data_IF_046947475776
#
_entry.id   IF_046947475776
#
_cell.length_a   1.000
_cell.length_b   1.000
_cell.length_c   1.000
_cell.angle_alpha   90.00
_cell.angle_beta   90.00
_cell.angle_gamma   90.00
#
_symmetry.space_group_name_H-M   'P 1'
#
loop_
_entity.id
_entity.type
_entity.pdbx_description
1 polymer ?
#
# COMPACT_ATOMS: atom_id res chain seq x y z
N UNK A 1 15.32 8.08 17.71
CA UNK A 1 15.00 9.25 16.46
C UNK A 1 13.99 10.30 16.90
N UNK A 2 12.44 9.34 16.98
CA UNK A 2 11.42 10.88 16.92
C UNK A 2 11.68 11.97 18.35
N UNK A 3 12.02 11.25 19.33
CA UNK A 3 12.70 11.95 20.65
C UNK A 3 13.89 13.29 20.15
N UNK A 4 14.52 13.00 19.16
CA UNK A 4 15.46 14.30 18.48
C UNK A 4 14.25 15.15 18.15
N UNK A 5 13.57 15.18 17.58
CA UNK A 5 12.63 16.07 16.58
C UNK A 5 11.31 16.53 18.17
N UNK A 6 10.78 15.88 18.93
CA UNK A 6 9.33 16.30 19.82
C UNK A 6 9.93 15.67 21.24
N UNK A 7 9.25 16.43 21.91
CA UNK A 7 9.00 15.60 23.77
C UNK A 7 8.49 14.30 23.39
N UNK A 8 9.08 13.57 24.61
CA UNK A 8 8.77 12.12 24.79
C UNK A 8 7.36 11.84 24.93
N UNK A 9 6.78 13.01 25.25
CA UNK A 9 4.85 13.00 25.33
C UNK A 9 4.45 12.88 24.29
N UNK A 10 4.90 13.96 23.40
CA UNK A 10 4.09 14.21 21.88
C UNK A 10 4.41 13.06 21.09
N UNK A 11 5.86 12.82 21.24
CA UNK A 11 6.34 10.47 20.49
C UNK A 11 5.36 10.03 20.93
N UNK A 12 5.10 9.68 21.94
CA UNK A 12 3.99 8.87 22.51
C UNK A 12 2.85 8.85 22.06
N UNK A 13 2.22 10.03 22.17
CA UNK A 13 0.63 10.28 22.07
C UNK A 13 0.45 10.00 20.30
N UNK A 14 2.22 10.61 19.93
CA UNK A 14 1.32 10.75 18.16
C UNK A 14 2.20 9.14 17.71
N UNK A 15 2.63 7.93 18.52
CA UNK A 15 2.72 6.98 18.07
C UNK A 15 1.60 6.16 18.24
N UNK A 16 0.83 6.19 19.66
CA UNK A 16 -0.59 5.69 19.75
C UNK A 16 -1.20 5.96 18.61
N UNK A 17 -1.85 7.06 17.84
CA UNK A 17 -2.62 7.70 16.89
C UNK A 17 -2.11 7.20 15.86
N UNK A 18 -1.01 6.68 15.40
CA UNK A 18 -0.65 5.95 14.22
C UNK A 18 -0.16 4.70 14.39
N UNK A 19 -0.67 3.80 15.41
CA UNK A 19 -0.63 2.73 15.71
C UNK A 19 1.07 2.04 15.55
N UNK A 20 2.02 2.63 16.11
CA UNK A 20 3.57 2.56 16.13
C UNK A 20 3.94 1.74 17.12
N UNK A 21 4.10 0.21 17.09
CA UNK A 21 4.45 -0.01 18.22
C UNK A 21 5.81 -0.78 18.62
N UNK A 22 6.53 -0.03 17.85
CA UNK A 22 7.96 -0.09 17.34
C UNK A 22 9.02 0.60 17.81
N UNK A 23 8.95 1.49 18.57
CA UNK A 23 9.40 2.55 19.02
C UNK A 23 10.77 2.50 19.94
N UNK A 24 10.82 1.09 20.35
CA UNK A 24 11.87 0.85 21.39
C UNK A 24 12.71 -0.08 20.17
N UNK A 25 12.45 -0.60 18.99
CA UNK A 25 12.80 -1.58 18.28
C UNK A 25 13.91 -0.53 17.46
N UNK A 26 15.42 -1.55 17.16
CA UNK A 26 16.33 -1.28 16.00
C UNK A 26 15.79 -0.84 14.82
N UNK A 27 16.33 0.47 13.80
CA UNK A 27 15.66 0.23 12.80
C UNK A 27 15.98 -0.75 11.66
N UNK A 28 16.84 -1.47 11.91
CA UNK A 28 17.39 -2.71 11.01
C UNK A 28 16.03 -4.03 11.43
N UNK A 29 15.26 -3.72 12.57
CA UNK A 29 14.24 -4.79 12.99
C UNK A 29 13.10 -4.77 12.51
N UNK A 30 12.71 -3.38 12.13
CA UNK A 30 11.37 -3.08 11.87
C UNK A 30 11.15 -3.26 10.55
N UNK A 31 9.23 -3.53 10.43
CA UNK A 31 9.05 -3.62 8.91
C UNK A 31 8.97 -2.19 8.14
N UNK A 32 9.06 -2.64 6.78
CA UNK A 32 9.00 -0.94 6.17
C UNK A 32 7.76 -0.10 6.26
N UNK A 33 6.61 -0.65 6.98
CA UNK A 33 5.40 0.11 7.29
C UNK A 33 5.45 1.10 8.39
N UNK A 34 5.96 0.45 9.41
CA UNK A 34 6.47 0.42 10.86
C UNK A 34 7.45 1.67 10.23
N UNK A 35 8.92 1.52 9.50
CA UNK A 35 9.87 3.13 9.43
C UNK A 35 8.98 3.98 8.59
N UNK A 36 8.06 3.44 8.16
CA UNK A 36 7.19 4.57 7.30
C UNK A 36 6.92 5.27 7.98
N UNK A 37 5.63 4.81 9.01
CA UNK A 37 5.26 5.12 10.03
C UNK A 37 5.44 6.21 10.87
N UNK A 38 7.07 5.84 11.43
CA UNK A 38 8.08 6.86 11.79
C UNK A 38 8.85 7.56 10.76
N UNK A 39 8.98 7.35 9.34
CA UNK A 39 9.83 8.99 8.90
C UNK A 39 8.47 9.70 8.63
N UNK A 40 6.77 9.35 8.68
CA UNK A 40 6.15 10.54 8.88
C UNK A 40 5.73 10.88 9.82
N UNK A 41 5.86 10.24 10.92
CA UNK A 41 5.67 10.53 12.50
C UNK A 41 6.66 12.16 12.74
N UNK A 42 8.23 11.58 12.23
CA UNK A 42 9.10 12.42 12.39
C UNK A 42 8.50 13.84 11.39
N UNK A 43 8.73 13.59 10.33
CA UNK A 43 7.79 14.87 9.64
C UNK A 43 7.21 15.68 10.28
N UNK A 44 5.91 15.11 10.72
CA UNK A 44 4.53 15.46 11.14
C UNK A 44 5.14 16.53 12.45
N UNK A 45 5.74 15.56 13.83
CA UNK A 45 6.06 16.25 14.27
C UNK A 45 7.12 17.37 14.34
N UNK A 46 7.92 17.90 13.40
CA UNK A 46 8.97 18.59 12.89
C UNK A 46 7.91 19.96 12.62
N UNK A 47 8.27 21.25 13.68
CA UNK A 47 7.80 22.36 13.16
C UNK A 47 8.16 22.94 12.17
N UNK A 48 7.43 22.92 10.69
CA UNK A 48 8.09 23.81 9.38
C UNK A 48 7.01 24.77 8.76
N UNK A 49 7.38 25.58 7.85
CA UNK A 49 6.09 26.55 7.29
C UNK A 49 5.96 25.51 6.03
N UNK A 50 6.79 24.76 5.37
CA UNK A 50 6.39 23.69 4.66
C UNK A 50 7.08 22.14 4.48
N UNK A 51 6.13 21.52 4.41
CA UNK A 51 6.21 19.74 4.24
C UNK A 51 6.16 19.51 3.22
N UNK A 52 7.47 18.44 2.84
CA UNK A 52 7.12 17.60 1.59
C UNK A 52 7.05 15.97 2.25
N UNK A 53 6.60 14.99 1.21
CA UNK A 53 5.43 13.41 1.89
C UNK A 53 5.84 13.10 -0.22
N UNK A 54 7.23 12.74 0.31
CA UNK A 54 7.57 11.48 -0.86
C UNK A 54 6.92 9.89 -0.77
N UNK A 55 5.87 9.98 -1.52
CA UNK A 55 5.17 8.44 -1.92
C UNK A 55 4.60 7.99 0.22
N UNK A 56 3.91 8.88 0.43
CA UNK A 56 3.51 8.41 2.06
C UNK A 56 2.93 7.15 2.35
N UNK A 57 2.07 6.82 1.47
CA UNK A 57 1.32 5.61 1.50
C UNK A 57 2.17 4.34 1.03
N UNK A 58 3.36 4.39 0.68
CA UNK A 58 3.92 3.54 0.25
C UNK A 58 4.33 2.03 1.51
N UNK A 59 4.47 0.82 1.75
CA UNK A 59 3.92 0.18 2.59
C UNK A 59 2.87 -0.19 3.40
N UNK A 60 2.25 0.64 3.42
CA UNK A 60 0.90 0.95 4.61
C UNK A 60 -0.08 -0.22 3.63
N UNK A 61 -0.67 -0.69 4.32
CA UNK A 61 -2.46 -1.40 4.08
C UNK A 61 -3.02 -0.11 4.28
N UNK A 62 -4.99 -0.51 3.89
CA UNK A 62 -5.53 1.01 3.20
C UNK A 62 -6.20 1.50 4.62
N UNK A 63 -5.99 0.82 5.64
CA UNK A 63 -6.68 1.48 6.77
C UNK A 63 -5.68 2.39 7.57
N UNK A 64 -3.98 1.80 7.20
CA UNK A 64 -3.14 3.29 7.28
C UNK A 64 -2.94 3.89 6.36
N UNK A 65 -3.15 3.78 4.59
CA UNK A 65 -3.32 4.84 3.84
C UNK A 65 -4.35 5.84 4.04
N UNK A 66 -4.98 5.39 4.50
CA UNK A 66 -6.46 6.83 4.51
C UNK A 66 -6.21 7.58 6.09
N UNK A 67 -5.53 6.74 7.57
CA UNK A 67 -5.54 7.40 8.45
C UNK A 67 -3.96 8.15 7.94
N UNK A 68 -2.77 8.51 7.39
CA UNK A 68 -2.29 8.97 6.91
C UNK A 68 -2.67 10.35 6.01
N UNK A 69 -3.44 9.88 4.83
CA UNK A 69 -3.91 10.90 4.20
C UNK A 69 -4.82 11.75 4.96
N UNK A 70 -5.54 11.12 6.00
CA UNK A 70 -6.37 12.34 6.99
C UNK A 70 -5.52 13.32 7.56
N UNK A 71 -4.74 12.77 8.16
CA UNK A 71 -3.54 13.63 8.81
C UNK A 71 -2.42 14.66 8.06
N UNK A 72 -2.30 14.03 6.96
CA UNK A 72 -1.71 15.04 5.97
C UNK A 72 -2.97 16.24 5.74
N UNK A 73 -4.26 15.92 5.09
CA UNK A 73 -5.05 17.20 4.93
C UNK A 73 -5.52 17.90 5.86
N UNK A 74 -5.34 17.14 7.38
CA UNK A 74 -5.52 18.19 8.53
C UNK A 74 -4.19 18.89 8.79
N UNK A 75 -3.34 18.90 8.21
CA UNK A 75 -2.19 19.61 8.30
C UNK A 75 -2.09 20.85 6.94
N UNK A 76 -2.79 20.61 5.98
CA UNK A 76 -2.49 21.28 5.10
C UNK A 76 -3.85 22.13 5.23
N UNK A 77 -4.75 21.83 6.56
CA UNK A 77 -5.53 23.32 6.27
C UNK A 77 -4.89 24.16 7.08
N UNK A 78 -3.50 23.76 7.82
CA UNK A 78 -2.96 25.17 8.70
C UNK A 78 -1.34 25.33 8.15
N UNK A 79 -0.44 24.68 6.94
CA UNK A 79 0.45 24.55 6.82
C UNK A 79 0.53 24.43 5.23
N UNK A 80 1.36 25.02 4.41
CA UNK A 80 1.59 24.39 3.56
C UNK A 80 2.03 22.95 2.58
N UNK A 81 1.89 22.00 2.19
CA UNK A 81 2.26 20.48 2.11
C UNK A 81 2.37 20.43 0.66
N UNK A 82 3.11 19.82 0.37
CA UNK A 82 3.27 19.13 -1.08
C UNK A 82 3.61 17.63 -0.85
N UNK A 83 2.71 16.73 -2.02
CA UNK A 83 3.21 15.32 -1.75
C UNK A 83 3.19 14.85 -3.03
N UNK A 84 3.91 13.85 -3.34
CA UNK A 84 3.91 13.02 -4.28
C UNK A 84 3.21 11.67 -3.90
N UNK A 85 2.56 11.02 -4.77
CA UNK A 85 1.56 9.80 -4.94
C UNK A 85 1.64 9.06 -6.05
N UNK A 86 1.53 7.94 -6.55
CA UNK A 86 0.86 6.96 -7.80
C UNK A 86 -0.70 7.05 -6.82
N UNK A 87 -0.99 7.02 -6.26
CA UNK A 87 -2.30 6.44 -5.51
C UNK A 87 -3.51 7.63 -5.84
N UNK A 88 -4.20 7.52 -6.54
CA UNK A 88 -5.32 8.70 -7.56
C UNK A 88 -5.94 8.68 -6.53
N UNK A 89 -6.82 8.01 -6.06
CA UNK A 89 -7.39 7.98 -4.76
C UNK A 89 -6.67 8.95 -3.26
N UNK A 90 -5.60 8.32 -2.94
CA UNK A 90 -4.61 9.08 -2.33
C UNK A 90 -4.98 10.64 -2.85
N UNK A 91 -4.17 10.59 -3.73
CA UNK A 91 -4.17 12.45 -4.32
C UNK A 91 -5.56 13.02 -4.30
N UNK A 92 -6.43 12.46 -4.87
CA UNK A 92 -8.02 13.12 -4.77
C UNK A 92 -8.57 13.52 -3.45
N UNK A 93 -8.34 12.54 -2.68
CA UNK A 93 -8.38 12.96 -1.25
C UNK A 93 -7.69 14.28 -0.39
N UNK A 94 -6.31 14.22 -0.54
CA UNK A 94 -5.70 14.98 -0.05
C UNK A 94 -5.08 16.25 -0.57
N UNK A 95 -5.27 16.69 -1.85
CA UNK A 95 -4.95 17.51 -2.58
C UNK A 95 -6.49 18.55 -3.20
N UNK A 96 -5.49 19.43 -3.05
CA UNK A 96 -6.21 20.70 -4.18
C UNK A 96 -6.37 20.85 -5.39
N UNK A 97 -4.57 20.83 -5.49
CA UNK A 97 -4.33 21.19 -7.01
C UNK A 97 -3.14 19.82 -7.16
N UNK A 98 -2.82 19.51 -8.60
CA UNK A 98 -1.92 18.38 -8.75
C UNK A 98 -0.88 19.23 -9.96
N UNK A 99 -0.10 18.94 -9.95
CA UNK A 99 1.31 19.05 -10.97
C UNK A 99 1.64 17.81 -11.67
N UNK A 100 1.25 17.54 -13.13
CA UNK A 100 1.77 16.14 -13.91
C UNK A 100 3.23 16.40 -13.96
N UNK A 101 3.60 15.59 -13.87
CA UNK A 101 5.06 15.22 -14.21
C UNK A 101 5.27 14.19 -15.62
N UNK A 102 5.88 14.70 -16.67
CA UNK A 102 6.08 13.82 -18.24
C UNK A 102 7.49 13.73 -18.54
N UNK A 103 7.39 13.62 -19.33
CA UNK A 103 8.60 13.48 -20.01
C UNK A 103 9.55 11.86 -20.36
N UNK A 104 10.59 11.81 -20.91
CA UNK A 104 11.53 10.55 -21.32
C UNK A 104 12.41 9.94 -19.90
N UNK A 105 12.19 8.54 -18.99
CA UNK A 105 13.35 8.86 -18.54
C UNK A 105 14.41 8.90 -18.74
N UNK A 106 15.81 9.27 -17.80
CA UNK A 106 16.74 9.26 -17.82
C UNK A 106 17.38 10.60 -19.03
N UNK A 107 16.06 10.86 -19.90
CA UNK A 107 16.55 11.96 -20.78
C UNK A 107 15.67 13.54 -20.32
N UNK A 108 14.80 13.40 -20.21
CA UNK A 108 14.54 14.87 -19.71
C UNK A 108 12.55 14.73 -18.54
N UNK A 109 12.85 15.92 -18.11
CA UNK A 109 11.48 15.67 -17.08
C UNK A 109 10.94 16.76 -17.33
N UNK A 110 9.28 16.95 -17.48
CA UNK A 110 8.41 18.75 -17.43
C UNK A 110 7.35 18.39 -16.06
N UNK A 111 7.48 19.38 -15.72
CA UNK A 111 6.53 19.80 -14.53
C UNK A 111 5.16 20.48 -15.70
N UNK A 112 4.19 20.01 -15.59
CA UNK A 112 3.07 20.94 -15.71
C UNK A 112 2.73 22.13 -15.13
N UNK A 113 1.64 22.84 -15.59
CA UNK A 113 0.96 24.03 -14.98
C UNK A 113 0.26 23.17 -13.79
N UNK A 114 -0.22 24.30 -12.79
CA UNK A 114 -1.23 24.05 -11.71
C UNK A 114 -2.26 23.62 -12.25
N UNK A 115 -3.35 22.77 -11.99
CA UNK A 115 -4.63 21.49 -12.86
C UNK A 115 -5.60 21.37 -11.39
N UNK A 116 -6.36 21.54 -11.46
CA UNK A 116 -7.19 21.23 -10.51
C UNK A 116 -7.55 19.76 -10.66
N UNK A 117 -7.63 19.18 -9.42
CA UNK A 117 -7.81 17.69 -9.07
C UNK A 117 -8.14 17.19 -9.80
N UNK A 118 -9.33 16.64 -10.50
CA UNK A 118 -10.24 16.29 -11.52
C UNK A 118 -9.73 16.35 -12.53
N UNK A 119 -9.59 17.75 -13.10
CA UNK A 119 -8.84 17.86 -14.37
C UNK A 119 -7.37 17.00 -14.58
N UNK A 120 -6.64 17.01 -13.67
CA UNK A 120 -5.25 16.49 -13.86
C UNK A 120 -5.31 14.83 -13.72
N UNK A 121 -6.21 14.37 -12.76
CA UNK A 121 -6.30 13.33 -12.76
C UNK A 121 -6.91 12.61 -14.18
N UNK A 122 -7.84 12.77 -14.51
CA UNK A 122 -8.62 12.87 -15.57
C UNK A 122 -7.24 12.88 -17.21
N UNK A 123 -6.35 13.91 -16.99
CA UNK A 123 -5.62 14.71 -17.96
C UNK A 123 -4.53 13.11 -18.10
N UNK A 124 -4.37 12.90 -16.87
CA UNK A 124 -3.48 11.80 -16.59
C UNK A 124 -3.65 10.40 -16.76
N UNK A 125 -5.15 10.26 -16.70
CA UNK A 125 -5.61 8.59 -17.39
C UNK A 125 -5.51 9.03 -18.90
N UNK A 126 -6.24 10.12 -19.43
CA UNK A 126 -6.23 10.22 -20.76
C UNK A 126 -5.10 10.02 -21.23
N UNK A 127 -4.17 10.59 -20.73
CA UNK A 127 -2.59 10.45 -21.65
C UNK A 127 -2.19 12.11 -22.00
N UNK A 128 -3.14 12.86 -22.23
CA UNK A 128 -3.65 13.86 -23.08
C UNK A 128 -3.78 15.52 -21.91
N UNK A 129 -2.75 16.13 -21.86
CA UNK A 129 -3.22 16.98 -21.07
C UNK A 129 -4.19 18.27 -21.52
N UNK A 130 -4.90 18.85 -21.75
CA UNK A 130 -5.57 19.73 -22.72
C UNK A 130 -5.06 21.74 -22.70
N UNK A 131 -4.98 21.82 -21.50
CA UNK A 131 -3.91 22.86 -21.39
C UNK A 131 -2.89 23.51 -21.52
N UNK A 132 -2.16 22.14 -21.84
CA UNK A 132 -0.86 22.70 -22.94
C UNK A 132 -0.44 22.25 -23.77
N UNK A 133 -2.05 21.63 -24.63
CA UNK A 133 -1.92 20.83 -25.93
C UNK A 133 -0.58 19.61 -25.90
N UNK A 134 -0.36 19.28 -25.03
CA UNK A 134 0.74 18.16 -24.84
C UNK A 134 0.06 16.37 -24.78
N UNK A 135 0.65 15.31 -25.32
CA UNK A 135 0.40 14.31 -25.45
C UNK A 135 1.40 13.84 -24.70
N UNK A 136 1.16 12.82 -23.49
CA UNK A 136 1.91 12.27 -22.11
C UNK A 136 2.10 10.96 -22.72
N UNK A 137 1.40 10.24 -23.18
CA UNK A 137 0.93 8.71 -23.47
C UNK A 137 0.44 8.54 -24.67
N UNK A 138 0.66 7.72 -25.75
CA UNK A 138 -0.14 7.49 -26.64
C UNK A 138 -1.86 6.19 -26.07
N UNK A 139 -1.54 5.89 -25.17
CA UNK A 139 -3.03 5.06 -25.10
C UNK A 139 -3.89 5.54 -23.27
N UNK A 140 -4.95 5.46 -23.12
CA UNK A 140 -5.77 6.17 -22.06
C UNK A 140 -5.30 4.48 -21.52
N UNK A 141 -5.31 4.84 -19.93
CA UNK A 141 -5.48 4.10 -18.71
C UNK A 141 -6.96 4.28 -19.00
N UNK A 142 -7.46 2.41 -18.90
CA UNK A 142 -9.02 2.52 -19.06
C UNK A 142 -8.87 1.02 -17.76
N UNK A 143 -9.74 1.57 -16.57
CA UNK A 143 -10.09 0.58 -16.07
C UNK A 143 -11.62 -0.53 -17.09
N UNK A 144 -11.12 -1.26 -17.40
CA UNK A 144 -12.53 -2.06 -17.97
C UNK A 144 -13.19 -2.73 -16.51
N UNK A 145 -14.35 -2.51 -16.97
CA UNK A 145 -15.24 -3.68 -15.91
C UNK A 145 -15.23 -4.95 -16.39
N UNK A 146 -15.10 -5.83 -15.51
CA UNK A 146 -14.54 -6.89 -15.92
C UNK A 146 -16.36 -7.44 -14.98
N UNK A 147 -16.92 -7.91 -15.68
CA UNK A 147 -18.38 -8.70 -15.63
C UNK A 147 -17.57 -10.05 -14.56
N UNK A 148 -18.22 -10.03 -13.31
CA UNK A 148 -18.19 -11.21 -12.42
C UNK A 148 -18.31 -12.29 -13.26
N UNK A 149 -17.39 -12.97 -13.15
CA UNK A 149 -17.92 -14.84 -13.97
C UNK A 149 -19.05 -15.52 -13.14
N UNK A 150 -19.81 -15.58 -12.97
CA UNK A 150 -21.05 -16.16 -12.36
C UNK A 150 -21.06 -17.72 -13.06
N UNK A 151 -20.99 -18.40 -12.17
CA UNK A 151 -21.29 -19.86 -12.53
C UNK A 151 -19.72 -20.38 -12.83
N UNK A 152 -18.69 -20.16 -12.23
CA UNK A 152 -17.68 -20.76 -12.40
C UNK A 152 -17.64 -22.19 -11.54
N UNK A 153 -17.36 -23.19 -12.56
CA UNK A 153 -17.53 -24.00 -12.60
C UNK A 153 -16.19 -24.95 -12.62
N UNK A 154 -15.23 -24.75 -12.22
CA UNK A 154 -13.99 -25.31 -12.75
C UNK A 154 -13.51 -26.47 -11.76
N UNK A 155 -12.37 -27.59 -12.13
CA UNK A 155 -12.14 -28.64 -11.44
C UNK A 155 -11.22 -27.90 -10.16
N UNK A 156 -11.42 -28.39 -9.06
CA UNK A 156 -10.55 -28.22 -8.38
C UNK A 156 -9.47 -28.74 -7.69
N UNK A 157 -8.22 -27.68 -7.94
CA UNK A 157 -7.16 -27.47 -8.11
C UNK A 157 -6.08 -27.66 -7.16
N UNK A 158 -6.53 -26.99 -6.07
CA UNK A 158 -6.34 -27.01 -4.71
C UNK A 158 -7.25 -27.50 -3.20
N UNK A 159 -7.01 -28.18 -2.52
CA UNK A 159 -8.19 -27.97 -1.29
C UNK A 159 -7.18 -28.35 -0.36
N UNK A 160 -7.47 -27.61 0.95
CA UNK A 160 -7.13 -27.90 2.39
C UNK A 160 -8.18 -28.02 3.86
N UNK A 161 -7.94 -28.47 3.96
CA UNK A 161 -8.43 -28.70 5.38
C UNK A 161 -8.80 -27.68 6.36
N UNK A 162 -9.31 -27.30 7.71
CA UNK A 162 -8.81 -26.67 8.27
C UNK A 162 -7.29 -26.46 8.66
N UNK A 163 -6.56 -25.46 8.83
CA UNK A 163 -5.55 -25.45 8.72
C UNK A 163 -4.74 -24.23 9.74
N UNK A 164 -3.59 -24.69 10.39
CA UNK A 164 -3.03 -23.61 11.66
C UNK A 164 -1.41 -23.48 11.68
N UNK A 165 -1.21 -22.64 12.21
CA UNK A 165 -0.03 -22.04 12.24
C UNK A 165 0.68 -21.02 13.23
N UNK A 166 1.64 -21.73 14.28
CA UNK A 166 1.78 -20.76 15.20
C UNK A 166 3.27 -20.23 14.68
N UNK A 167 3.61 -18.81 15.16
CA UNK A 167 4.86 -18.58 14.84
C UNK A 167 4.79 -17.24 16.26
N UNK A 168 5.69 -17.48 17.09
CA UNK A 168 5.55 -16.89 18.30
C UNK A 168 4.67 -16.79 19.08
N UNK A 169 3.90 -15.69 19.65
CA UNK A 169 2.74 -14.99 19.80
C UNK A 169 1.79 -15.28 19.08
N UNK A 170 2.24 -15.36 17.28
CA UNK A 170 1.10 -15.18 16.16
C UNK A 170 0.38 -16.41 15.89
N UNK A 171 -0.58 -17.00 16.29
CA UNK A 171 -1.47 -18.27 15.53
C UNK A 171 -2.40 -17.48 14.55
N UNK A 172 -1.95 -17.99 13.44
CA UNK A 172 -3.07 -17.99 12.26
C UNK A 172 -4.02 -20.13 12.03
N UNK A 173 -5.02 -19.12 11.89
CA UNK A 173 -6.25 -20.45 11.25
C UNK A 173 -7.15 -20.08 10.38
N UNK A 174 -6.72 -20.82 9.01
CA UNK A 174 -7.89 -20.82 8.25
C UNK A 174 -8.65 -22.16 7.91
N UNK A 175 -9.79 -21.77 7.92
CA UNK A 175 -11.49 -22.67 7.69
C UNK A 175 -11.02 -23.14 6.47
N UNK A 176 -11.51 -24.56 6.49
CA UNK A 176 -11.21 -25.39 5.15
C UNK A 176 -11.91 -24.63 3.52
N UNK A 177 -11.22 -24.70 2.54
CA UNK A 177 -11.36 -23.90 1.72
C UNK A 177 -10.39 -24.73 0.20
N UNK A 178 -10.92 -24.37 -0.81
CA UNK A 178 -10.17 -24.48 -2.34
C UNK A 178 -9.74 -23.48 -3.32
N UNK A 179 -9.61 -23.91 -4.18
CA UNK A 179 -9.02 -22.93 -5.39
C UNK A 179 -9.26 -23.50 -6.56
N UNK A 180 -10.06 -22.93 -7.34
CA UNK A 180 -10.49 -23.79 -8.84
C UNK A 180 -9.11 -23.52 -9.86
N UNK A 181 -9.36 -24.33 -10.91
CA UNK A 181 -8.15 -24.36 -11.97
C UNK A 181 -9.16 -22.90 -12.61
N UNK A 182 -7.63 -21.99 -12.80
CA UNK A 182 -8.09 -20.57 -13.53
C UNK A 182 -8.43 -19.70 -12.63
N UNK A 183 -9.45 -20.16 -11.66
CA UNK A 183 -9.40 -19.10 -11.02
C UNK A 183 -8.28 -18.28 -10.09
N UNK A 184 -8.76 -16.79 -10.23
CA UNK A 184 -8.04 -15.93 -9.54
C UNK A 184 -8.27 -15.35 -8.42
N UNK A 185 -7.76 -15.72 -7.20
CA UNK A 185 -7.66 -15.40 -5.81
C UNK A 185 -7.27 -14.19 -5.08
N UNK A 186 -8.28 -13.50 -4.46
CA UNK A 186 -7.69 -12.43 -4.36
C UNK A 186 -7.63 -12.37 -2.75
N UNK A 187 -6.63 -12.22 -1.67
CA UNK A 187 -6.41 -12.01 -0.35
C UNK A 187 -6.40 -10.73 0.38
N UNK A 188 -6.79 -10.25 0.99
CA UNK A 188 -6.96 -8.61 1.69
C UNK A 188 -7.00 -8.81 3.25
N UNK A 189 -6.22 -7.69 3.83
CA UNK A 189 -6.58 -7.76 5.23
C UNK A 189 -5.61 -6.80 5.74
N UNK A 190 -5.20 -6.26 6.78
CA UNK A 190 -4.33 -5.66 7.64
C UNK A 190 -2.68 -6.02 7.39
N UNK A 191 -1.98 -5.40 7.81
CA UNK A 191 -0.57 -5.75 8.02
C UNK A 191 -0.68 -6.71 8.65
N UNK A 192 0.36 -7.72 9.13
CA UNK A 192 0.37 -8.84 9.81
C UNK A 192 -0.52 -9.69 10.41
N UNK A 193 -1.29 -9.61 9.47
CA UNK A 193 -2.99 -10.28 9.96
C UNK A 193 -2.55 -11.92 9.05
N UNK A 194 -1.42 -12.06 8.45
CA UNK A 194 -0.92 -13.61 8.18
C UNK A 194 -0.88 -13.88 6.73
N UNK A 195 -1.30 -12.95 6.09
CA UNK A 195 -1.77 -13.04 4.35
C UNK A 195 -0.60 -13.88 3.80
N UNK A 196 0.81 -13.11 3.76
CA UNK A 196 2.05 -14.21 3.59
C UNK A 196 2.61 -15.37 3.71
N UNK A 197 1.92 -15.36 5.18
CA UNK A 197 1.89 -16.93 5.65
C UNK A 197 1.42 -17.87 5.14
N UNK A 198 -0.66 -17.43 4.96
CA UNK A 198 -1.27 -18.28 4.63
C UNK A 198 -0.74 -18.72 3.37
N UNK A 199 -0.50 -17.64 2.49
CA UNK A 199 0.16 -17.81 0.87
C UNK A 199 1.39 -18.81 0.81
N UNK A 200 1.84 -18.98 1.70
CA UNK A 200 3.39 -19.67 1.72
C UNK A 200 2.89 -21.10 2.33
N UNK A 201 2.06 -21.34 3.02
CA UNK A 201 1.62 -22.53 3.35
C UNK A 201 0.90 -22.92 2.12
N UNK A 202 -0.44 -22.71 1.40
CA UNK A 202 -0.79 -22.80 0.08
C UNK A 202 0.71 -22.99 -1.01
N UNK A 203 1.86 -22.69 -1.25
CA UNK A 203 2.54 -22.71 -1.84
C UNK A 203 3.32 -23.65 -1.57
N UNK A 204 2.94 -24.20 -0.51
CA UNK A 204 3.82 -25.38 -0.13
C UNK A 204 5.39 -25.05 0.43
N UNK A 205 5.78 -23.78 1.07
CA UNK A 205 7.12 -22.83 1.39
C UNK A 205 7.19 -23.34 2.83
N UNK A 206 5.82 -23.04 3.04
CA UNK A 206 5.56 -23.55 4.86
C UNK A 206 4.84 -24.39 5.11
N UNK A 207 5.49 -25.15 6.04
CA UNK A 207 4.73 -26.39 6.45
C UNK A 207 3.46 -25.78 7.84
N UNK A 208 2.22 -26.13 7.65
CA UNK A 208 1.33 -25.77 8.72
C UNK A 208 1.73 -26.86 9.61
N UNK A 209 1.23 -26.33 10.84
CA UNK A 209 1.19 -27.11 12.19
C UNK A 209 0.27 -28.19 12.76
N UNK A 210 -1.23 -28.04 11.74
CA UNK A 210 -2.01 -28.98 11.64
C UNK A 210 -2.65 -28.52 10.42
N UNK A 211 -3.39 -29.56 10.00
CA UNK A 211 -3.83 -29.90 8.80
C UNK A 211 -2.73 -30.14 7.55
N UNK A 212 -3.08 -30.42 6.63
CA UNK A 212 -2.14 -31.11 5.24
C UNK A 212 -3.04 -30.21 3.78
N UNK A 213 -1.99 -30.24 3.11
CA UNK A 213 -2.75 -30.16 1.74
C UNK A 213 -1.79 -30.73 0.96
N UNK A 214 -2.80 -31.44 0.77
CA UNK A 214 -2.55 -33.15 -0.01
C UNK A 214 -2.75 -32.62 -1.62
N UNK A 215 -2.36 -31.82 -2.22
CA UNK A 215 -2.44 -31.85 -3.45
C UNK A 215 -0.95 -31.37 -4.35
N UNK A 216 -0.58 -32.54 -5.44
CA UNK A 216 0.30 -31.88 -5.81
C UNK A 216 0.36 -31.33 -7.27
N UNK A 217 0.86 -29.86 -6.83
CA UNK A 217 0.93 -28.78 -7.82
C UNK A 217 2.26 -28.53 -7.78
N UNK A 218 2.79 -27.56 -8.94
CA UNK A 218 3.91 -26.76 -9.06
C UNK A 218 3.19 -25.74 -9.21
N UNK A 219 3.89 -24.81 -8.40
CA UNK A 219 4.13 -23.88 -7.86
C UNK A 219 4.97 -23.03 -7.80
N UNK A 220 4.49 -21.25 -8.65
CA UNK A 220 5.40 -20.75 -8.87
C UNK A 220 5.31 -19.06 -7.79
N UNK A 221 6.08 -19.12 -7.02
CA UNK A 221 5.81 -17.86 -5.95
C UNK A 221 6.56 -16.71 -6.01
N UNK A 222 6.14 -16.00 -6.23
CA UNK A 222 7.19 -14.57 -6.27
C UNK A 222 6.86 -13.87 -4.53
N UNK A 223 7.77 -13.88 -3.71
CA UNK A 223 7.92 -13.05 -2.64
C UNK A 223 7.83 -11.64 -2.88
N UNK A 224 7.51 -11.14 -1.42
CA UNK A 224 7.24 -10.13 -1.07
C UNK A 224 8.96 -8.92 -1.49
N UNK A 225 9.99 -9.69 -1.09
CA UNK A 225 11.16 -9.17 -1.13
C UNK A 225 11.98 -10.25 -2.15
N UNK A 226 12.27 -9.49 -2.79
CA UNK A 226 13.49 -10.36 -3.54
C UNK A 226 14.87 -10.01 -2.51
N UNK A 227 15.40 -11.58 -1.58
CA UNK A 227 16.87 -10.76 -1.46
C UNK A 227 17.81 -11.50 -2.46
#
# INVERSE_FOLDING_TARGET
LLEKVASSDKVSEFAEKINLTSLDKKLDKVSGGELQKGAIAATLLKEADLYFFDEPSSYLDIEQRILIARMISELGEKKTVVVIEHDLAILDYVTDNIHIMYGSPNAYGIVSQKLAVRNAINSYLEGYIQESNVRIRDSQIKFLKHSPRTGWYGEILVKWPKLSKKMGDFKLEAKAGEILRGQVLGVVGGNATGKTTFVKMLAKVLKPDEGEIDTEITVSYKPQYID
#
